data_IF_063893028331
#
_entry.id   IF_063893028331
#
_cell.length_a   1.000
_cell.length_b   1.000
_cell.length_c   1.000
_cell.angle_alpha   90.00
_cell.angle_beta   90.00
_cell.angle_gamma   90.00
#
_symmetry.space_group_name_H-M   'P 1'
#
loop_
_entity.id
_entity.type
_entity.pdbx_description
1 polymer ?
#
# COMPACT_ATOMS: atom_id res chain seq x y z
N UNK A 1 24.36 -10.44 -9.29
CA UNK A 1 23.25 -9.56 -8.94
C UNK A 1 22.71 -9.12 -10.53
N UNK A 2 21.56 -9.38 -10.86
CA UNK A 2 21.51 -8.67 -12.62
C UNK A 2 20.99 -7.09 -12.80
N UNK A 3 22.13 -6.12 -13.25
CA UNK A 3 21.94 -4.95 -12.79
C UNK A 3 21.10 -4.53 -14.28
N UNK A 4 19.92 -5.32 -14.43
CA UNK A 4 18.60 -4.96 -15.12
C UNK A 4 17.95 -3.69 -14.44
N UNK A 5 18.03 -2.93 -14.57
CA UNK A 5 17.25 -1.46 -13.55
C UNK A 5 15.79 -1.92 -13.90
N UNK A 6 15.28 -2.03 -12.89
CA UNK A 6 13.37 -2.40 -12.85
C UNK A 6 12.79 -1.12 -13.60
N UNK A 7 13.34 -0.88 -14.92
CA UNK A 7 12.15 0.26 -15.77
C UNK A 7 10.45 -0.15 -15.47
N UNK A 8 10.58 -0.11 -13.91
CA UNK A 8 8.57 0.07 -13.84
C UNK A 8 8.85 1.93 -13.77
N UNK A 9 7.18 2.02 -14.46
CA UNK A 9 6.78 3.47 -14.46
C UNK A 9 6.87 3.82 -13.04
N UNK A 10 7.94 4.54 -12.63
CA UNK A 10 7.91 5.41 -10.94
C UNK A 10 6.29 5.89 -11.07
N UNK A 11 5.78 5.63 -9.63
CA UNK A 11 4.20 6.23 -9.41
C UNK A 11 4.52 7.39 -8.62
N UNK A 12 4.95 8.36 -8.98
CA UNK A 12 5.35 9.40 -7.46
C UNK A 12 3.74 9.88 -7.22
N UNK A 13 2.81 9.30 -7.53
CA UNK A 13 1.08 9.84 -7.08
C UNK A 13 1.04 9.38 -5.53
N UNK A 14 0.85 9.83 -4.72
CA UNK A 14 -0.04 9.45 -3.52
C UNK A 14 -0.66 8.45 -3.28
N UNK A 15 -0.97 7.01 -2.55
CA UNK A 15 -1.66 6.19 -2.57
C UNK A 15 -2.93 6.73 -2.08
N UNK A 16 -4.36 7.11 -2.80
CA UNK A 16 -5.80 7.32 -1.65
C UNK A 16 -5.99 6.49 -1.42
N UNK A 17 -6.39 4.66 -1.87
CA UNK A 17 -7.08 4.25 -1.56
C UNK A 17 -6.59 2.52 -1.75
N UNK A 18 -6.66 1.85 -1.41
CA UNK A 18 -6.78 0.47 -1.09
C UNK A 18 -7.87 -0.50 -1.29
N UNK A 19 -7.98 -1.35 -1.68
CA UNK A 19 -8.74 -2.13 -1.88
C UNK A 19 -8.06 -4.03 -1.69
N UNK A 20 -8.80 -4.48 -0.59
CA UNK A 20 -7.97 -6.01 0.32
C UNK A 20 -8.96 -6.77 -0.15
N UNK A 21 -8.48 -7.78 -0.42
CA UNK A 21 -9.58 -9.27 -1.09
C UNK A 21 -9.89 -9.58 0.51
N UNK A 22 -11.08 -10.15 0.38
CA UNK A 22 -12.00 -10.70 1.83
C UNK A 22 -11.35 -11.74 2.92
N UNK A 23 -10.30 -10.25 3.80
CA UNK A 23 -10.13 -11.34 5.27
C UNK A 23 -11.05 -10.64 6.21
N UNK A 24 -11.69 -12.13 6.62
CA UNK A 24 -12.53 -11.78 7.73
C UNK A 24 -12.34 -10.90 8.76
N UNK A 25 -13.23 -10.22 9.21
CA UNK A 25 -12.52 -9.24 9.81
C UNK A 25 -12.30 -7.99 10.03
N UNK A 26 -11.31 -7.77 8.76
CA UNK A 26 -10.63 -6.45 8.14
C UNK A 26 -11.52 -5.55 6.96
N UNK A 27 -11.58 -4.91 6.96
CA UNK A 27 -12.60 -3.55 6.47
C UNK A 27 -11.98 -4.09 5.19
N UNK A 28 -12.56 -4.34 3.89
CA UNK A 28 -12.50 -4.62 2.32
C UNK A 28 -11.82 -3.62 1.43
N UNK A 29 -12.14 -2.18 2.05
CA UNK A 29 -11.29 -0.97 1.35
C UNK A 29 -10.55 -0.01 2.60
N UNK A 30 -9.59 0.51 2.26
CA UNK A 30 -9.29 1.65 2.97
C UNK A 30 -9.32 3.17 2.41
N UNK A 31 -9.55 4.27 2.32
CA UNK A 31 -9.29 5.19 1.68
C UNK A 31 -8.75 6.22 2.64
N UNK A 32 -8.27 7.25 2.44
CA UNK A 32 -7.66 8.09 2.92
C UNK A 32 -8.62 9.48 3.18
N UNK A 33 -8.87 9.67 4.27
CA UNK A 33 -9.89 10.79 5.48
C UNK A 33 -10.94 10.33 5.28
N UNK A 34 -10.73 8.76 5.44
CA UNK A 34 -12.42 8.20 5.24
C UNK A 34 -12.24 7.59 6.96
N UNK A 35 -12.99 7.01 8.01
CA UNK A 35 -12.92 6.48 9.13
C UNK A 35 -11.44 6.31 9.47
N UNK A 36 -11.00 7.59 9.45
CA UNK A 36 -9.52 7.87 10.25
C UNK A 36 -8.68 7.25 9.78
N UNK A 37 -8.71 6.88 8.16
CA UNK A 37 -7.28 6.57 7.69
C UNK A 37 -6.59 7.95 7.24
N UNK A 38 -5.64 8.48 7.50
CA UNK A 38 -4.68 9.51 7.31
C UNK A 38 -3.43 9.88 6.52
N UNK A 39 -3.28 8.57 6.11
CA UNK A 39 -2.07 7.72 5.31
C UNK A 39 -1.82 6.29 4.71
N UNK A 40 -1.78 6.00 3.33
CA UNK A 40 -1.43 4.89 2.97
C UNK A 40 -0.15 5.02 2.17
N UNK A 41 0.51 4.18 3.17
CA UNK A 41 2.04 3.85 2.24
C UNK A 41 2.51 2.50 1.93
N UNK A 42 3.34 2.97 0.80
CA UNK A 42 3.87 1.62 0.00
C UNK A 42 5.30 1.66 0.52
N UNK A 43 5.84 0.28 0.73
CA UNK A 43 6.38 -0.13 1.77
C UNK A 43 7.27 -1.93 1.38
N UNK A 44 8.68 -1.84 1.55
CA UNK A 44 9.12 -2.98 1.00
C UNK A 44 10.08 -3.57 2.30
N UNK A 45 9.43 -4.79 2.71
CA UNK A 45 10.12 -6.08 3.45
C UNK A 45 10.88 -7.12 2.46
N UNK A 46 12.22 -7.27 3.08
CA UNK A 46 13.29 -8.27 3.06
C UNK A 46 12.55 -9.46 3.06
N UNK A 47 12.53 -10.23 1.90
CA UNK A 47 12.28 -12.01 2.27
C UNK A 47 13.10 -12.85 1.51
N UNK A 48 12.96 -13.72 1.83
CA UNK A 48 14.44 -15.21 2.33
C UNK A 48 14.95 -14.88 0.71
N UNK A 49 14.01 -14.94 -0.53
CA UNK A 49 14.34 -14.57 -1.54
C UNK A 49 14.29 -13.37 -2.68
N UNK A 50 13.16 -12.99 -2.31
CA UNK A 50 13.10 -11.51 -2.79
C UNK A 50 12.86 -10.05 -1.65
N UNK A 51 12.68 -9.14 -2.42
CA UNK A 51 12.09 -7.58 -1.76
C UNK A 51 10.50 -7.76 -2.02
N UNK A 52 9.86 -7.91 -0.70
CA UNK A 52 8.08 -7.69 -1.08
C UNK A 52 7.74 -6.85 -0.75
N UNK A 53 6.57 -6.47 -1.55
CA UNK A 53 5.89 -4.96 -1.70
C UNK A 53 4.80 -5.36 -0.83
N UNK A 54 4.38 -4.45 0.12
CA UNK A 54 3.56 -4.36 1.42
C UNK A 54 3.09 -2.62 0.87
N UNK A 55 1.86 -2.65 1.58
CA UNK A 55 0.83 -1.24 1.95
C UNK A 55 0.77 -1.13 3.29
N UNK A 56 0.96 -0.23 4.48
CA UNK A 56 0.39 0.24 5.42
C UNK A 56 -0.60 1.06 5.52
N UNK A 57 -1.36 1.07 6.62
CA UNK A 57 -2.49 1.78 6.47
C UNK A 57 -2.41 3.02 7.75
N UNK A 58 -2.19 3.98 7.48
CA UNK A 58 -2.49 4.72 8.97
C UNK A 58 -3.74 5.49 9.54
N UNK A 59 -3.78 5.63 11.00
CA UNK A 59 -5.13 6.18 11.62
C UNK A 59 -3.88 7.36 12.38
N UNK A 60 -4.11 8.56 12.07
CA UNK A 60 -2.72 9.43 12.84
C UNK A 60 -1.44 8.83 12.57
N UNK A 61 -0.83 8.35 14.16
CA UNK A 61 0.33 8.54 13.78
C UNK A 61 0.42 5.87 14.23
N UNK A 62 -0.96 5.89 14.30
CA UNK A 62 -1.02 4.41 14.58
C UNK A 62 -0.90 3.82 13.41
N UNK A 63 -0.19 2.96 13.11
CA UNK A 63 0.14 1.79 11.61
C UNK A 63 -1.31 1.21 12.16
N UNK A 64 -2.63 1.05 11.66
CA UNK A 64 -3.46 0.77 11.83
C UNK A 64 -3.56 -1.22 11.06
N UNK A 65 -3.25 -1.03 10.01
CA UNK A 65 -2.83 -2.32 9.47
C UNK A 65 -1.94 -2.30 8.35
N UNK A 66 -1.20 -3.47 8.17
CA UNK A 66 -0.56 -3.57 6.76
C UNK A 66 -0.60 -5.04 6.42
N UNK A 67 -0.31 -4.85 5.07
CA UNK A 67 -0.60 -5.71 3.96
C UNK A 67 0.10 -6.10 3.01
N UNK A 68 0.47 -7.51 3.05
CA UNK A 68 1.37 -8.09 1.63
C UNK A 68 0.79 -7.99 0.61
N UNK A 69 1.09 -7.65 -0.59
CA UNK A 69 0.99 -7.44 -2.06
C UNK A 69 -0.13 -8.25 -2.66
N UNK A 70 -0.58 -9.79 -1.61
CA UNK A 70 -1.11 -10.83 -2.12
C UNK A 70 -2.53 -10.56 -1.92
N UNK A 71 -2.47 -9.99 -0.64
CA UNK A 71 -4.10 -9.10 -0.32
C UNK A 71 -4.28 -8.08 -0.63
N UNK A 72 -3.63 -7.57 -1.76
CA UNK A 72 -4.44 -6.36 -2.12
C UNK A 72 -4.73 -6.71 -3.92
N UNK A 73 -6.29 -5.98 -4.44
CA UNK A 73 -6.90 -6.23 -5.50
C UNK A 73 -6.98 -5.50 -6.25
N UNK A 74 -6.58 -3.82 -5.53
CA UNK A 74 -6.39 -3.05 -6.04
C UNK A 74 -5.45 -1.95 -5.44
N UNK A 75 -5.12 -1.05 -6.04
CA UNK A 75 -4.54 0.44 -5.57
C UNK A 75 -4.80 1.75 -6.71
N UNK A 76 -4.90 2.48 -6.03
CA UNK A 76 -5.78 3.97 -6.47
C UNK A 76 -4.92 4.78 -5.96
N UNK A 77 -4.60 5.67 -7.14
CA UNK A 77 -3.53 7.16 -7.05
C UNK A 77 -3.90 8.26 -6.81
N UNK A 78 -4.10 8.90 -5.92
CA UNK A 78 -4.74 10.55 -5.80
C UNK A 78 -3.96 11.55 -6.78
N UNK A 79 -4.18 12.67 -6.74
CA UNK A 79 -3.43 13.72 -7.67
C UNK A 79 -2.36 14.23 -5.92
N UNK A 80 -1.03 14.14 -6.38
CA UNK A 80 -0.25 14.30 -5.69
C UNK A 80 -0.47 15.71 -5.20
N UNK A 81 -0.86 16.34 -3.44
CA UNK A 81 -1.33 17.33 -3.03
C UNK A 81 -0.48 18.47 -3.74
N UNK A 82 -0.34 19.55 -4.02
CA UNK A 82 -0.53 20.54 -4.72
C UNK A 82 0.60 21.96 -3.82
#
# INVERSE_FOLDING_TARGET
>A
MSEHPITEHPVEQPIRAIDIDAIPGVEASYVVGRNGVTRIEACIKPGVYSNIPYVRVWKGDVCEAEFCQHNIVGVYFGEAAA
#
